data_IF_037151319278
#
_entry.id   IF_037151319278
#
_cell.length_a   1.000
_cell.length_b   1.000
_cell.length_c   1.000
_cell.angle_alpha   90.00
_cell.angle_beta   90.00
_cell.angle_gamma   90.00
#
_symmetry.space_group_name_H-M   'P 1'
#
loop_
_entity.id
_entity.type
_entity.pdbx_description
1 polymer ?
#
# COMPACT_ATOMS: atom_id res chain seq x y z
N UNK A 1 0.84 1.32 -6.41
CA UNK A 1 1.94 1.20 -5.66
C UNK A 1 1.52 1.44 -4.14
N UNK A 2 2.17 1.73 -3.13
CA UNK A 2 2.33 2.14 -1.26
C UNK A 2 2.54 3.77 -1.29
N UNK A 3 2.32 4.63 -0.38
CA UNK A 3 2.94 5.76 -0.07
C UNK A 3 5.03 5.33 0.18
N UNK A 4 5.39 6.25 0.25
CA UNK A 4 6.57 6.59 0.86
C UNK A 4 6.97 5.83 1.91
N UNK A 5 7.95 5.10 2.07
CA UNK A 5 8.17 4.14 3.82
C UNK A 5 8.61 5.70 4.57
N UNK A 6 9.31 6.25 4.29
CA UNK A 6 9.66 7.49 4.57
C UNK A 6 8.45 8.53 5.25
N UNK A 7 7.93 8.53 4.48
CA UNK A 7 6.59 9.51 4.74
C UNK A 7 5.03 8.56 6.12
N UNK A 8 5.02 7.57 5.60
CA UNK A 8 4.60 6.63 6.32
C UNK A 8 4.92 6.65 7.86
N UNK A 9 6.43 6.30 7.88
CA UNK A 9 6.96 6.60 9.08
C UNK A 9 6.89 7.49 10.17
N UNK A 10 7.32 8.89 9.28
CA UNK A 10 7.53 10.43 9.83
C UNK A 10 6.11 10.71 10.30
N UNK A 11 5.15 10.37 10.11
CA UNK A 11 3.88 10.41 10.37
C UNK A 11 3.38 9.67 11.58
N UNK A 12 3.81 8.77 12.09
CA UNK A 12 3.60 7.65 12.96
C UNK A 12 3.12 8.83 14.33
N UNK A 13 2.67 8.53 15.51
CA UNK A 13 2.61 8.73 16.77
C UNK A 13 3.29 8.20 17.64
N UNK A 14 4.35 8.88 18.25
CA UNK A 14 5.13 7.61 19.61
C UNK A 14 4.13 8.10 20.72
N UNK A 15 4.12 7.38 21.28
CA UNK A 15 2.72 7.62 22.83
C UNK A 15 4.17 6.61 23.98
N UNK A 16 4.24 8.15 25.17
CA UNK A 16 4.22 6.95 26.49
C UNK A 16 4.20 7.65 27.79
N UNK A 17 3.03 7.33 28.83
CA UNK A 17 3.08 7.84 29.85
C UNK A 17 3.98 8.75 30.43
N UNK A 18 3.40 10.04 31.27
CA UNK A 18 3.26 10.96 31.67
C UNK A 18 4.77 11.96 30.38
N UNK A 19 4.55 11.63 28.93
CA UNK A 19 4.01 12.52 28.09
C UNK A 19 3.48 14.15 28.23
N UNK A 20 4.60 15.02 28.36
CA UNK A 20 3.40 16.42 27.76
C UNK A 20 3.04 16.20 26.55
N UNK A 21 1.48 15.90 26.16
CA UNK A 21 0.94 16.43 24.89
C UNK A 21 -0.44 17.04 25.79
N UNK A 22 -0.63 17.90 24.61
CA UNK A 22 -2.29 18.30 24.61
C UNK A 22 -2.80 17.57 23.75
N UNK A 23 -4.30 16.93 24.56
CA UNK A 23 -5.32 16.18 23.58
C UNK A 23 -5.66 16.57 22.49
N UNK A 24 -5.66 17.29 22.23
CA UNK A 24 -6.65 18.08 21.11
C UNK A 24 -5.14 17.99 20.05
N UNK A 25 -4.22 18.51 20.17
CA UNK A 25 -2.68 17.63 19.23
C UNK A 25 -2.99 16.26 18.80
N UNK A 26 -3.19 15.47 19.99
CA UNK A 26 -3.24 13.96 19.54
C UNK A 26 -4.55 14.01 18.15
N UNK A 27 -5.32 14.51 18.70
CA UNK A 27 -6.84 14.52 17.70
C UNK A 27 -6.38 15.08 16.40
N UNK A 28 -5.34 16.07 16.18
CA UNK A 28 -5.09 16.75 15.34
C UNK A 28 -4.30 16.10 14.26
N UNK A 29 -3.54 15.31 15.15
CA UNK A 29 -2.03 14.08 14.44
C UNK A 29 -2.83 12.75 14.15
N UNK A 30 -3.94 12.19 14.85
CA UNK A 30 -4.80 11.40 13.78
C UNK A 30 -5.70 11.53 12.82
N UNK A 31 -6.58 12.73 12.59
CA UNK A 31 -7.21 13.39 11.73
C UNK A 31 -6.01 13.17 10.21
N UNK A 32 -4.83 14.11 10.82
CA UNK A 32 -3.90 13.80 9.93
C UNK A 32 -3.51 12.72 9.16
N UNK A 33 -3.25 11.38 10.00
CA UNK A 33 -3.03 10.31 9.83
C UNK A 33 -4.54 9.21 9.05
N UNK A 34 -5.71 10.13 8.89
CA UNK A 34 -6.71 9.70 8.04
C UNK A 34 -7.16 8.49 8.95
N UNK A 35 -7.72 8.95 10.47
CA UNK A 35 -8.51 8.65 11.28
C UNK A 35 -9.75 9.20 11.37
N UNK A 36 -11.00 8.47 11.11
CA UNK A 36 -12.07 9.44 11.88
C UNK A 36 -12.17 9.49 13.04
N UNK A 37 -13.30 10.67 13.19
CA UNK A 37 -13.82 10.47 14.66
C UNK A 37 -15.21 10.01 14.44
N UNK A 38 -15.79 9.17 15.55
CA UNK A 38 -16.70 8.80 15.68
C UNK A 38 -17.00 8.40 16.71
N UNK A 39 -17.79 8.61 17.98
CA UNK A 39 -18.31 8.52 19.08
C UNK A 39 -19.24 7.59 19.56
N UNK A 40 -19.73 7.02 18.05
CA UNK A 40 -20.91 6.06 18.37
C UNK A 40 -20.65 4.73 17.69
N UNK A 41 -20.18 4.74 16.46
CA UNK A 41 -19.41 3.15 15.99
C UNK A 41 -17.89 3.65 15.96
N UNK A 42 -17.50 3.01 16.68
CA UNK A 42 -16.20 2.23 16.84
C UNK A 42 -15.77 0.95 16.28
N UNK A 43 -15.17 1.44 15.00
CA UNK A 43 -14.28 0.27 14.43
C UNK A 43 -13.14 0.88 13.89
N UNK A 44 -12.53 -0.48 12.97
CA UNK A 44 -10.41 0.01 13.11
C UNK A 44 -10.76 1.15 11.90
N UNK A 45 -9.54 1.81 12.77
CA UNK A 45 -8.91 3.37 11.34
C UNK A 45 -10.16 4.37 12.27
N UNK A 46 -10.65 4.26 13.48
CA UNK A 46 -11.68 5.24 14.42
C UNK A 46 -10.81 5.37 15.51
N UNK A 47 -11.32 6.43 16.05
CA UNK A 47 -10.65 7.21 17.62
C UNK A 47 -12.62 8.07 17.96
N UNK A 48 -12.31 7.79 19.21
CA UNK A 48 -13.53 8.49 19.72
C UNK A 48 -12.90 9.22 21.40
N UNK A 49 -13.72 9.81 21.96
CA UNK A 49 -13.16 10.78 23.19
C UNK A 49 -14.32 10.64 23.62
N UNK A 50 -13.86 10.00 25.25
CA UNK A 50 -15.15 10.27 26.69
C UNK A 50 -14.18 11.12 27.56
N UNK A 51 -14.43 12.03 27.87
CA UNK A 51 -13.61 13.11 28.76
C UNK A 51 -12.18 13.38 28.61
N UNK A 52 -11.46 13.20 29.25
CA UNK A 52 -10.36 12.87 29.51
C UNK A 52 -9.48 11.95 28.65
N UNK A 53 -10.25 10.83 28.32
CA UNK A 53 -10.00 9.72 27.51
C UNK A 53 -10.16 9.63 26.00
N UNK A 54 -9.01 9.42 25.22
CA UNK A 54 -9.39 9.08 23.71
C UNK A 54 -8.76 7.35 23.79
N UNK A 55 -10.02 6.71 22.70
CA UNK A 55 -10.06 5.57 22.57
C UNK A 55 -9.55 5.73 20.66
N UNK A 56 -8.48 4.67 20.38
CA UNK A 56 -8.30 4.55 19.39
C UNK A 56 -8.49 3.41 18.74
N UNK A 57 -9.08 3.14 17.70
CA UNK A 57 -8.86 1.54 17.12
C UNK A 57 -8.20 1.38 15.49
N UNK A 58 -6.60 0.80 15.98
CA UNK A 58 -5.57 0.79 14.83
C UNK A 58 -6.13 0.53 13.87
N UNK A 59 -6.18 0.72 12.23
CA UNK A 59 -6.64 0.37 11.39
C UNK A 59 -5.63 -0.79 11.47
N UNK A 60 -4.79 -1.78 11.60
CA UNK A 60 -4.02 -2.81 11.39
C UNK A 60 -4.49 -3.80 12.62
N UNK A 61 -5.32 -3.71 13.78
CA UNK A 61 -5.73 -4.04 14.55
C UNK A 61 -6.67 -4.96 14.41
N UNK A 62 -7.28 -6.52 14.69
CA UNK A 62 -8.41 -7.22 14.61
C UNK A 62 -9.40 -6.67 15.50
N UNK A 63 -9.71 -6.95 16.99
CA UNK A 63 -9.97 -6.78 18.04
C UNK A 63 -9.52 -5.87 18.76
N UNK A 64 -8.06 -5.50 19.23
CA UNK A 64 -8.03 -5.01 20.25
C UNK A 64 -7.78 -3.42 19.82
N UNK A 65 -7.97 -2.36 20.45
CA UNK A 65 -7.73 -1.09 20.42
C UNK A 65 -6.79 -0.68 21.90
N UNK A 66 -6.51 0.93 21.85
CA UNK A 66 -5.62 1.57 22.04
C UNK A 66 -6.34 2.64 23.19
N UNK A 67 -6.28 2.98 24.36
CA UNK A 67 -7.26 3.95 25.40
C UNK A 67 -5.76 4.51 26.08
N UNK A 68 -6.09 5.45 25.94
CA UNK A 68 -5.48 6.95 26.43
C UNK A 68 -5.88 7.66 27.33
N UNK A 69 -5.66 7.92 28.70
CA UNK A 69 -6.32 8.37 29.28
C UNK A 69 -5.35 9.87 29.88
N UNK A 70 -5.88 10.80 29.98
CA UNK A 70 -5.21 11.76 30.06
C UNK A 70 -5.42 12.84 31.58
N UNK A 71 -4.30 13.65 32.02
CA UNK A 71 -4.36 14.41 33.19
C UNK A 71 -3.73 16.29 33.14
N UNK A 72 -4.85 16.75 32.18
CA UNK A 72 -4.51 18.08 32.33
C UNK A 72 -3.80 17.51 30.28
N UNK A 73 -2.99 18.07 30.00
CA UNK A 73 -2.07 17.99 29.26
C UNK A 73 -1.06 17.18 29.39
N UNK A 74 -0.81 15.97 29.88
CA UNK A 74 0.00 14.74 30.26
C UNK A 74 -0.83 13.39 30.05
N UNK A 75 -0.13 12.52 29.13
CA UNK A 75 -0.67 11.42 29.09
C UNK A 75 -0.50 10.45 30.56
N UNK A 76 -1.52 10.11 30.99
CA UNK A 76 -1.72 9.39 32.41
C UNK A 76 -1.54 8.01 32.33
N UNK A 77 -2.31 7.15 31.06
CA UNK A 77 -1.85 5.88 30.87
C UNK A 77 -1.80 5.26 29.74
N UNK A 78 -1.37 4.54 29.56
CA UNK A 78 -1.86 3.74 28.07
C UNK A 78 -2.16 2.40 28.25
N UNK A 79 -3.19 2.06 27.79
CA UNK A 79 -3.78 0.61 27.74
C UNK A 79 -4.03 -0.15 26.84
N UNK A 80 -4.21 -1.34 26.29
CA UNK A 80 -4.91 -1.97 25.51
C UNK A 80 -5.78 -2.55 25.86
N UNK A 81 -7.02 -2.96 25.18
CA UNK A 81 -8.15 -3.37 25.74
C UNK A 81 -8.62 -3.76 24.42
N UNK A 82 -9.58 -5.05 24.70
CA UNK A 82 -10.51 -5.44 23.56
C UNK A 82 -11.62 -4.51 23.30
N UNK A 83 -11.96 -4.53 21.72
CA UNK A 83 -12.59 -3.37 21.12
C UNK A 83 -13.87 -3.31 21.94
N UNK A 84 -14.46 -4.93 21.73
CA UNK A 84 -15.88 -5.07 21.67
C UNK A 84 -16.32 -5.72 23.26
N UNK A 85 -15.55 -6.02 23.61
CA UNK A 85 -15.84 -5.86 25.42
C UNK A 85 -15.73 -5.06 26.41
N UNK A 86 -14.59 -4.00 25.75
CA UNK A 86 -13.95 -2.98 26.58
C UNK A 86 -13.12 -3.17 27.64
N UNK A 87 -12.77 -4.73 27.67
CA UNK A 87 -11.77 -5.14 28.82
C UNK A 87 -10.40 -4.59 28.95
N UNK A 88 -9.99 -4.32 29.89
CA UNK A 88 -8.60 -3.91 29.53
C UNK A 88 -7.77 -5.09 29.93
N UNK A 89 -6.74 -5.44 28.96
CA UNK A 89 -6.06 -6.60 28.45
C UNK A 89 -4.53 -6.59 29.33
N UNK A 90 -4.14 -4.78 28.63
CA UNK A 90 -2.73 -4.83 29.28
C UNK A 90 -2.45 -3.39 29.40
N UNK A 91 -1.57 -2.98 30.46
CA UNK A 91 -0.94 -1.38 30.33
C UNK A 91 0.22 -1.65 29.72
N UNK A 92 0.42 -0.34 29.06
CA UNK A 92 1.45 -0.39 27.87
C UNK A 92 2.58 1.10 28.11
N UNK A 93 3.34 0.46 28.41
CA UNK A 93 4.41 1.66 28.44
C UNK A 93 4.81 2.53 27.51
N UNK A 94 4.52 2.17 26.01
CA UNK A 94 4.85 2.77 25.08
C UNK A 94 3.40 2.56 24.14
N UNK A 95 3.46 3.12 23.37
CA UNK A 95 2.32 3.23 22.10
C UNK A 95 2.78 3.53 20.82
N UNK A 96 3.19 3.05 19.84
CA UNK A 96 2.86 3.59 18.37
C UNK A 96 1.91 3.96 17.71
N UNK A 97 1.39 4.56 17.17
CA UNK A 97 0.18 4.61 16.09
C UNK A 97 0.57 4.86 14.46
N UNK A 98 0.51 3.97 13.82
CA UNK A 98 0.65 4.14 12.20
C UNK A 98 0.00 4.88 11.93
N UNK A 99 -0.48 5.14 10.42
CA UNK A 99 -1.37 5.90 9.75
C UNK A 99 -2.46 4.79 9.16
N UNK A 100 -3.72 5.37 9.51
CA UNK A 100 -4.45 4.60 8.60
C UNK A 100 -4.73 4.35 7.45
N UNK A 101 -3.96 5.64 6.76
CA UNK A 101 -3.68 5.07 5.36
C UNK A 101 -2.24 4.58 4.41
N UNK A 102 -1.80 4.02 3.94
CA UNK A 102 -0.74 3.43 2.84
C UNK A 102 -0.21 5.14 2.42
N UNK A 103 -0.95 6.12 1.94
CA UNK A 103 -1.21 7.05 1.32
C UNK A 103 -0.89 7.99 1.99
N UNK A 104 -0.73 8.28 2.94
CA UNK A 104 -0.89 9.39 3.54
C UNK A 104 0.25 10.09 3.41
N UNK A 105 -0.09 11.14 3.26
CA UNK A 105 1.08 12.47 2.63
C UNK A 105 1.16 13.81 3.68
N UNK A 106 2.03 14.72 3.58
CA UNK A 106 2.26 15.98 4.25
C UNK A 106 1.41 16.74 3.63
N UNK A 107 0.80 18.11 4.50
CA UNK A 107 0.05 19.54 3.66
C UNK A 107 0.63 20.26 2.41
N UNK A 108 2.49 20.03 2.96
CA UNK A 108 3.31 20.58 2.18
C UNK A 108 3.21 19.92 0.61
N UNK A 109 3.87 18.39 0.78
CA UNK A 109 3.80 17.62 -0.32
C UNK A 109 2.54 17.25 -1.07
N UNK A 110 1.49 17.68 -0.73
CA UNK A 110 -0.23 17.87 -1.41
C UNK A 110 0.13 18.88 -2.18
N UNK A 111 0.39 19.93 -1.28
CA UNK A 111 0.23 21.31 -2.22
C UNK A 111 0.91 21.35 -3.78
N UNK A 112 2.34 20.98 -3.23
CA UNK A 112 3.40 20.80 -4.51
C UNK A 112 2.74 19.43 -5.75
N UNK A 113 2.10 18.54 -4.96
CA UNK A 113 1.82 17.55 -5.91
C UNK A 113 0.34 18.19 -6.84
N UNK A 114 -0.99 19.08 -5.78
CA UNK A 114 -1.70 19.69 -6.71
C UNK A 114 -1.31 20.70 -7.95
N UNK A 115 -0.20 21.34 -7.86
CA UNK A 115 0.52 22.43 -8.80
C UNK A 115 1.01 21.80 -9.68
N UNK A 116 1.76 20.40 -9.92
CA UNK A 116 2.02 19.89 -10.74
C UNK A 116 0.91 18.70 -11.35
N UNK A 117 0.15 18.73 -11.02
CA UNK A 117 -1.24 17.65 -11.74
C UNK A 117 -1.83 18.68 -12.17
N UNK A 118 -2.11 19.97 -11.66
CA UNK A 118 -2.98 21.03 -12.55
C UNK A 118 -1.97 21.16 -14.35
N UNK A 119 -0.55 21.42 -13.96
CA UNK A 119 0.05 21.85 -14.90
C UNK A 119 -0.13 20.57 -16.21
N UNK A 120 -0.23 19.18 -15.63
CA UNK A 120 -0.06 18.39 -16.36
C UNK A 120 -1.46 18.31 -17.72
N UNK A 121 -2.51 18.31 -16.22
CA UNK A 121 -4.06 18.58 -16.81
C UNK A 121 -4.13 19.65 -17.61
N UNK A 122 -2.96 20.63 -17.94
CA UNK A 122 -3.84 21.87 -18.86
C UNK A 122 -3.17 21.32 -20.09
N UNK A 123 -1.66 20.64 -20.07
CA UNK A 123 -1.29 19.84 -21.49
C UNK A 123 -1.52 18.85 -22.21
N UNK A 124 -2.83 18.03 -20.71
CA UNK A 124 -3.28 16.92 -21.40
C UNK A 124 -4.26 17.46 -22.45
N UNK A 125 -5.47 18.64 -21.72
CA UNK A 125 -6.43 18.95 -22.65
C UNK A 125 -6.38 19.82 -24.00
N UNK A 126 -4.71 20.34 -23.82
CA UNK A 126 -4.64 20.83 -25.23
C UNK A 126 -4.23 19.97 -26.39
N UNK A 127 -3.74 18.75 -25.48
CA UNK A 127 -3.51 17.46 -26.53
C UNK A 127 -4.32 17.05 -27.04
N UNK A 128 -5.69 17.12 -26.06
CA UNK A 128 -6.87 16.46 -26.54
C UNK A 128 -8.13 17.63 -27.84
N UNK A 129 -7.66 18.65 -27.57
CA UNK A 129 -8.64 19.73 -28.40
C UNK A 129 -7.51 19.47 -29.89
N UNK A 130 -6.07 19.09 -29.85
CA UNK A 130 -5.57 19.85 -31.07
C UNK A 130 -5.80 18.14 -31.77
N UNK A 131 -6.21 17.11 -30.98
CA UNK A 131 -6.87 15.78 -31.45
C UNK A 131 -8.13 15.52 -32.61
N UNK A 132 -8.64 16.80 -31.89
CA UNK A 132 -9.92 17.01 -31.91
C UNK A 132 -10.93 15.96 -31.12
N UNK A 133 -10.48 15.23 -29.81
CA UNK A 133 -11.38 14.68 -28.86
C UNK A 133 -11.48 15.15 -27.58
N UNK A 134 -12.41 16.30 -28.41
CA UNK A 134 -13.43 17.42 -27.09
C UNK A 134 -14.05 16.44 -26.01
N UNK A 135 -14.86 15.55 -26.04
CA UNK A 135 -15.09 14.05 -25.19
C UNK A 135 -13.88 14.10 -24.15
N UNK A 136 -12.90 13.81 -24.67
CA UNK A 136 -11.72 13.24 -23.50
C UNK A 136 -11.30 14.68 -23.04
N UNK A 137 -11.07 15.51 -23.35
CA UNK A 137 -11.05 17.06 -23.17
C UNK A 137 -11.54 17.20 -21.76
N UNK A 138 -12.87 17.24 -21.76
CA UNK A 138 -14.02 18.06 -20.80
C UNK A 138 -13.91 16.28 -19.77
N UNK A 139 -13.93 15.27 -19.82
CA UNK A 139 -14.11 14.21 -19.09
C UNK A 139 -12.55 14.63 -18.30
N UNK A 140 -11.70 14.40 -19.11
CA UNK A 140 -10.12 14.44 -18.04
C UNK A 140 -10.34 15.79 -16.86
N UNK A 141 -10.82 17.06 -17.72
CA UNK A 141 -10.91 18.56 -16.78
C UNK A 141 -11.91 18.32 -15.27
N UNK A 142 -13.26 18.12 -16.01
CA UNK A 142 -13.71 17.31 -14.99
C UNK A 142 -13.73 16.56 -13.92
N UNK A 143 -12.72 15.28 -14.17
CA UNK A 143 -12.85 14.51 -13.17
C UNK A 143 -11.37 15.15 -12.38
N UNK A 144 -10.38 15.76 -12.86
CA UNK A 144 -9.65 16.04 -12.31
C UNK A 144 -9.59 16.70 -11.88
N UNK A 145 -10.41 17.98 -11.71
CA UNK A 145 -10.70 19.58 -10.62
C UNK A 145 -11.26 18.63 -9.50
N UNK A 146 -12.87 17.94 -9.54
CA UNK A 146 -13.17 17.17 -9.20
C UNK A 146 -12.43 16.58 -7.83
N UNK A 147 -11.09 15.34 -8.64
CA UNK A 147 -10.78 15.03 -7.68
C UNK A 147 -8.90 16.21 -6.90
N UNK A 148 -8.99 16.97 -7.61
CA UNK A 148 -8.11 18.26 -6.38
C UNK A 148 -9.04 18.88 -5.97
N UNK A 149 -10.03 19.33 -6.10
CA UNK A 149 -11.07 19.78 -4.75
C UNK A 149 -10.88 18.98 -3.57
N UNK A 150 -11.61 17.87 -3.94
CA UNK A 150 -11.50 16.76 -2.60
C UNK A 150 -9.82 16.71 -1.57
N UNK A 151 -8.67 16.58 -2.77
CA UNK A 151 -7.70 16.78 -2.46
C UNK A 151 -7.38 18.18 -1.49
N UNK A 152 -7.70 19.03 -1.61
CA UNK A 152 -7.85 20.02 -0.81
C UNK A 152 -8.60 20.54 0.43
N UNK A 153 -9.74 19.87 0.22
CA UNK A 153 -10.72 20.19 1.18
C UNK A 153 -10.43 18.27 2.31
N UNK A 154 -10.16 17.60 1.93
CA UNK A 154 -10.55 16.19 2.53
C UNK A 154 -9.21 15.72 2.90
N UNK A 155 -8.04 16.32 2.42
CA UNK A 155 -6.81 15.85 2.32
C UNK A 155 -6.68 14.31 1.30
N UNK A 156 -8.11 13.91 0.70
CA UNK A 156 -7.72 12.79 -0.02
C UNK A 156 -8.93 12.77 -1.01
N UNK A 157 -8.75 12.18 -2.12
CA UNK A 157 -9.38 11.86 -3.50
C UNK A 157 -9.87 9.91 -3.57
N UNK A 158 -10.82 10.03 -4.11
CA UNK A 158 -11.09 8.17 -4.47
C UNK A 158 -10.18 8.52 -5.63
N UNK A 159 -9.11 7.25 -5.69
CA UNK A 159 -8.15 6.79 -7.00
C UNK A 159 -7.19 7.64 -6.74
N UNK A 160 -6.98 8.34 -5.46
CA UNK A 160 -5.45 8.83 -5.31
C UNK A 160 -4.33 8.27 -5.50
N UNK A 161 -4.44 7.19 -6.00
CA UNK A 161 -3.15 6.19 -6.11
C UNK A 161 -2.63 6.86 -7.76
N UNK A 162 -3.93 6.90 -8.62
CA UNK A 162 -2.77 7.46 -9.47
C UNK A 162 -2.66 8.75 -9.50
N UNK A 163 -2.56 9.45 -8.35
CA UNK A 163 -1.88 10.96 -8.75
C UNK A 163 -0.12 10.63 -7.44
N UNK A 164 -0.40 9.19 -7.19
CA UNK A 164 1.17 8.81 -6.67
C UNK A 164 2.71 9.42 -7.47
N UNK A 165 2.57 9.55 -8.69
CA UNK A 165 3.96 10.44 -9.51
C UNK A 165 4.10 11.33 -8.76
N UNK A 166 3.17 12.14 -8.58
CA UNK A 166 2.75 13.59 -8.02
C UNK A 166 3.34 13.72 -6.72
N UNK A 167 2.20 12.85 -6.16
CA UNK A 167 2.29 12.84 -4.37
C UNK A 167 3.81 12.41 -3.80
N UNK A 168 4.61 11.77 -4.67
CA UNK A 168 5.99 10.99 -3.95
C UNK A 168 7.06 11.89 -4.49
N UNK A 169 6.78 12.65 -5.93
CA UNK A 169 7.94 13.53 -6.18
C UNK A 169 8.98 12.59 -7.07
N UNK A 170 8.21 11.60 -7.59
CA UNK A 170 8.92 11.00 -8.27
C UNK A 170 8.87 11.55 -9.79
N UNK A 171 9.99 10.99 -10.80
CA UNK A 171 10.19 11.30 -12.29
C UNK A 171 9.48 10.14 -12.89
N UNK A 172 9.06 11.20 -14.01
CA UNK A 172 7.92 9.76 -15.20
C UNK A 172 8.85 8.71 -15.46
N UNK A 173 8.13 8.03 -15.62
CA UNK A 173 8.41 6.34 -15.94
C UNK A 173 9.24 5.76 -14.31
N UNK A 174 9.05 6.54 -13.39
CA UNK A 174 9.74 5.85 -12.14
C UNK A 174 8.07 5.06 -11.04
N UNK A 175 8.56 4.10 -11.06
CA UNK A 175 7.35 3.40 -10.69
C UNK A 175 7.11 3.36 -8.68
N UNK A 176 5.96 3.46 -8.51
CA UNK A 176 5.68 3.78 -6.93
C UNK A 176 6.57 3.01 -5.89
N UNK A 177 6.37 3.48 -4.52
CA UNK A 177 7.13 2.64 -3.44
C UNK A 177 6.35 0.95 -3.53
N UNK A 178 6.88 0.22 -3.23
CA UNK A 178 6.54 -0.76 -3.28
C UNK A 178 6.53 -1.68 -1.27
N UNK A 179 5.74 -3.01 -1.53
CA UNK A 179 6.00 -3.51 -0.17
C UNK A 179 7.78 -3.62 0.11
N UNK A 180 8.45 -4.00 -0.91
CA UNK A 180 9.39 -4.30 -0.93
C UNK A 180 10.21 -2.94 -0.38
N UNK A 181 9.67 -1.61 -0.69
CA UNK A 181 10.75 -0.83 0.19
C UNK A 181 10.77 -0.40 1.64
N UNK A 182 9.70 -1.02 1.69
CA UNK A 182 9.40 -1.27 3.63
C UNK A 182 10.44 -2.26 3.97
N UNK A 183 11.21 -3.01 3.62
CA UNK A 183 12.23 -4.07 4.55
C UNK A 183 13.28 -3.30 4.02
N UNK A 184 14.23 -3.86 5.70
CA UNK A 184 15.85 -3.45 5.17
C UNK A 184 16.41 -4.09 3.94
N UNK A 185 17.43 -3.19 3.49
CA UNK A 185 18.23 -3.58 2.37
C UNK A 185 18.67 -5.22 2.33
N UNK A 186 19.04 -5.81 3.39
CA UNK A 186 19.13 -7.32 3.52
C UNK A 186 18.07 -8.35 3.83
N UNK A 187 16.74 -8.52 2.96
CA UNK A 187 16.06 -9.11 3.44
C UNK A 187 15.99 -9.99 2.61
N UNK A 188 15.18 -11.46 2.85
CA UNK A 188 15.59 -12.55 2.50
C UNK A 188 13.80 -12.80 1.92
N UNK A 189 13.42 -12.70 0.34
CA UNK A 189 12.77 -13.68 -0.44
C UNK A 189 12.53 -14.99 -0.41
N UNK A 190 11.26 -15.59 -0.01
CA UNK A 190 10.90 -16.95 -0.49
C UNK A 190 9.54 -16.23 -1.76
N UNK A 191 10.11 -16.90 -2.84
CA UNK A 191 9.15 -17.32 -3.83
C UNK A 191 8.73 -18.82 -3.93
N UNK A 192 7.06 -18.98 -3.24
CA UNK A 192 6.54 -20.50 -3.28
C UNK A 192 6.05 -20.38 -4.76
N UNK A 193 5.96 -21.75 -5.01
CA UNK A 193 5.95 -22.35 -6.58
C UNK A 193 6.23 -21.56 -7.25
N UNK A 194 7.96 -21.14 -7.53
CA UNK A 194 8.19 -20.05 -8.59
C UNK A 194 7.90 -20.45 -9.56
N UNK A 195 7.49 -21.57 -10.35
CA UNK A 195 7.32 -21.78 -11.83
C UNK A 195 6.22 -21.16 -12.17
N UNK A 196 5.66 -20.76 -11.34
CA UNK A 196 4.13 -20.18 -11.94
C UNK A 196 4.41 -18.78 -11.38
N UNK A 197 4.55 -18.47 -9.75
CA UNK A 197 4.70 -17.23 -9.51
C UNK A 197 5.75 -16.17 -10.44
N UNK A 198 7.03 -16.54 -10.99
CA UNK A 198 7.50 -15.93 -11.38
C UNK A 198 6.90 -15.22 -12.95
N UNK A 199 6.53 -16.41 -13.43
CA UNK A 199 6.18 -15.88 -14.95
C UNK A 199 4.56 -14.79 -14.68
N UNK A 200 4.15 -15.16 -13.62
CA UNK A 200 2.94 -14.27 -13.30
C UNK A 200 3.35 -12.44 -12.66
N UNK A 201 4.69 -12.55 -11.88
CA UNK A 201 5.48 -11.43 -11.56
C UNK A 201 5.72 -11.00 -12.81
N UNK A 202 6.02 -11.02 -14.18
CA UNK A 202 6.14 -10.87 -15.48
C UNK A 202 5.15 -10.29 -16.40
N UNK A 203 3.74 -10.55 -16.14
CA UNK A 203 3.08 -10.67 -16.43
C UNK A 203 2.15 -9.10 -15.93
N UNK A 204 2.22 -8.64 -14.64
CA UNK A 204 1.84 -7.84 -14.09
C UNK A 204 1.97 -6.55 -14.44
N UNK A 205 3.26 -5.81 -14.79
CA UNK A 205 3.24 -4.65 -14.82
C UNK A 205 2.43 -4.29 -16.73
N UNK A 206 2.71 -5.39 -17.73
CA UNK A 206 2.07 -5.65 -18.88
C UNK A 206 0.81 -5.21 -19.10
N UNK A 207 -0.57 -6.46 -18.53
CA UNK A 207 -1.64 -6.51 -18.09
C UNK A 207 -1.95 -5.04 -17.54
N UNK A 208 -1.27 -4.25 -16.24
CA UNK A 208 -1.57 -3.08 -15.71
C UNK A 208 -1.90 -1.99 -16.70
N UNK A 209 -0.54 -1.79 -17.97
CA UNK A 209 0.05 -1.22 -18.59
C UNK A 209 -1.20 -0.94 -19.50
N UNK A 210 -1.37 -2.00 -20.37
CA UNK A 210 -2.51 -2.23 -20.89
C UNK A 210 -3.84 -1.48 -21.01
N UNK A 211 -4.54 -2.02 -20.06
CA UNK A 211 -5.37 -1.35 -19.61
C UNK A 211 -5.68 0.24 -18.81
N UNK A 212 -4.45 0.23 -17.91
CA UNK A 212 -4.62 2.26 -17.82
C UNK A 212 -4.08 2.92 -19.14
N UNK A 213 -3.53 2.97 -20.27
CA UNK A 213 -3.51 3.39 -21.64
C UNK A 213 -4.55 3.76 -21.86
N UNK A 214 -5.70 2.19 -22.11
CA UNK A 214 -7.00 2.27 -22.35
C UNK A 214 -7.82 3.82 -21.33
N UNK A 215 -7.26 3.91 -20.76
CA UNK A 215 -8.15 4.84 -19.50
C UNK A 215 -7.57 6.01 -19.71
N UNK A 216 -6.15 6.50 -20.14
CA UNK A 216 -5.45 7.47 -20.76
C UNK A 216 -5.72 8.02 -22.17
N UNK A 217 -6.09 7.38 -23.03
CA UNK A 217 -6.11 7.25 -24.22
C UNK A 217 -7.65 8.15 -24.61
N UNK A 218 -8.77 7.60 -23.46
CA UNK A 218 -9.99 8.21 -23.67
C UNK A 218 -10.20 9.06 -22.65
N UNK A 219 -9.23 9.92 -22.15
CA UNK A 219 -9.50 10.78 -20.72
C UNK A 219 -10.06 10.48 -19.68
N UNK A 220 -9.86 9.37 -19.04
CA UNK A 220 -10.41 8.99 -17.29
C UNK A 220 -9.36 9.27 -16.81
N UNK A 221 -7.95 9.45 -17.37
CA UNK A 221 -7.06 9.45 -16.29
C UNK A 221 -5.86 10.29 -17.25
N UNK A 222 -5.10 10.63 -16.15
CA UNK A 222 -4.15 11.39 -16.44
C UNK A 222 -2.93 10.62 -17.45
N UNK A 223 -2.16 10.58 -18.12
CA UNK A 223 -0.81 9.99 -18.49
C UNK A 223 0.13 9.80 -16.80
N UNK A 224 0.78 10.42 -16.15
CA UNK A 224 1.07 10.04 -14.73
C UNK A 224 0.24 8.70 -13.90
N UNK A 225 -1.10 8.32 -14.52
CA UNK A 225 -1.43 7.46 -13.91
C UNK A 225 -1.04 5.90 -14.45
N UNK A 226 -0.52 6.27 -15.65
CA UNK A 226 0.27 4.67 -16.27
C UNK A 226 1.99 4.65 -14.57
N UNK A 227 2.47 5.82 -14.05
CA UNK A 227 3.49 5.45 -13.31
C UNK A 227 3.04 4.52 -11.95
N UNK A 228 1.42 4.93 -11.80
CA UNK A 228 1.14 4.19 -11.14
C UNK A 228 0.89 2.45 -10.84
N UNK A 229 2.36 2.13 -11.60
CA UNK A 229 2.11 0.37 -11.87
C UNK A 229 2.66 -0.36 -11.06
N UNK A 230 2.57 -1.46 -11.46
CA UNK A 230 3.06 -2.87 -10.65
C UNK A 230 4.95 -2.71 -10.95
N UNK A 231 6.25 -2.87 -10.54
CA UNK A 231 6.80 -2.99 -10.90
C UNK A 231 7.05 -4.10 -12.24
N UNK A 232 8.22 -3.25 -12.84
CA UNK A 232 8.75 -4.38 -14.31
C UNK A 232 9.22 -5.93 -13.55
N UNK A 233 9.45 -6.66 -14.30
CA UNK A 233 10.14 -7.69 -13.94
C UNK A 233 11.66 -6.97 -14.01
N UNK A 234 12.40 -6.20 -14.32
CA UNK A 234 13.69 -5.76 -14.43
C UNK A 234 13.89 -5.20 -13.28
N UNK A 235 12.84 -4.35 -12.77
CA UNK A 235 12.69 -3.84 -11.53
C UNK A 235 12.67 -4.55 -10.03
N UNK A 236 12.19 -5.34 -10.22
CA UNK A 236 12.11 -6.28 -9.45
C UNK A 236 13.34 -7.16 -9.31
N UNK A 237 13.69 -7.76 -9.80
CA UNK A 237 14.90 -8.54 -9.91
C UNK A 237 16.28 -7.29 -9.23
N UNK A 238 15.88 -5.90 -9.37
CA UNK A 238 17.37 -4.85 -9.78
C UNK A 238 16.66 -4.81 -7.69
N UNK A 239 15.81 -5.38 -7.04
CA UNK A 239 15.43 -4.66 -5.66
C UNK A 239 15.33 -6.08 -4.74
N UNK A 240 15.73 -7.05 -5.59
CA UNK A 240 15.65 -8.21 -4.51
C UNK A 240 17.35 -8.61 -4.08
N UNK A 241 17.38 -8.69 -2.57
CA UNK A 241 18.85 -8.66 -2.46
C UNK A 241 18.59 -10.43 -1.82
N UNK A 242 18.35 -11.37 -1.34
CA UNK A 242 18.65 -12.41 -1.28
C UNK A 242 16.96 -13.13 -1.34
N UNK A 243 17.12 -14.38 -2.15
CA UNK A 243 16.35 -14.94 -2.90
C UNK A 243 16.11 -16.25 -2.92
N UNK A 244 15.09 -17.36 -2.06
CA UNK A 244 15.11 -18.62 -2.34
C UNK A 244 13.39 -18.99 -3.46
N UNK A 245 13.79 -19.90 -4.39
CA UNK A 245 12.94 -20.41 -5.24
C UNK A 245 12.58 -21.37 -4.79
N UNK A 246 10.59 -21.61 -4.34
CA UNK A 246 10.35 -22.98 -3.74
C UNK A 246 9.74 -23.58 -4.97
N UNK A 247 10.18 -24.90 -5.41
CA UNK A 247 9.64 -25.37 -6.75
C UNK A 247 9.59 -27.02 -6.72
N UNK A 248 8.44 -27.74 -6.85
CA UNK A 248 8.98 -29.14 -6.89
C UNK A 248 9.48 -29.57 -8.51
N UNK A 249 9.20 -28.15 -9.24
CA UNK A 249 9.05 -28.17 -10.79
C UNK A 249 10.01 -26.89 -10.89
N UNK A 250 11.10 -26.46 -10.65
CA UNK A 250 11.92 -24.96 -10.93
C UNK A 250 12.11 -24.92 -12.81
N UNK A 251 11.81 -23.97 -12.59
CA UNK A 251 11.58 -23.34 -14.77
C UNK A 251 12.74 -22.99 -14.89
N UNK A 252 13.10 -22.80 -16.05
CA UNK A 252 14.45 -22.28 -16.68
C UNK A 252 15.39 -21.30 -16.67
N UNK A 253 14.40 -20.18 -15.80
CA UNK A 253 14.92 -19.10 -14.90
C UNK A 253 15.39 -19.02 -13.82
N UNK A 254 14.94 -20.00 -13.14
CA UNK A 254 15.02 -20.04 -11.29
C UNK A 254 16.13 -21.12 -11.49
N UNK A 255 16.36 -21.83 -12.47
CA UNK A 255 17.70 -23.11 -12.65
C UNK A 255 18.87 -22.00 -13.10
N UNK A 256 18.83 -20.80 -14.07
CA UNK A 256 19.90 -20.49 -14.48
C UNK A 256 20.16 -19.36 -13.71
N UNK A 257 19.32 -19.30 -12.50
CA UNK A 257 19.76 -17.62 -11.52
C UNK A 257 20.47 -18.31 -10.09
N UNK A 258 20.04 -20.10 -9.72
CA UNK A 258 20.56 -20.42 -9.00
C UNK A 258 21.79 -21.19 -9.01
N UNK A 259 22.32 -21.21 -10.65
CA UNK A 259 23.89 -21.94 -10.69
C UNK A 259 23.82 -22.84 -10.07
N UNK A 260 24.65 -23.20 -8.93
CA UNK A 260 25.19 -24.39 -8.29
C UNK A 260 24.30 -24.37 -6.75
N UNK A 261 23.65 -23.82 -6.55
CA UNK A 261 23.19 -23.49 -5.74
C UNK A 261 21.82 -23.98 -5.50
N UNK A 262 21.72 -25.13 -5.95
CA UNK A 262 20.00 -25.79 -6.39
C UNK A 262 19.83 -27.04 -4.94
N UNK A 263 19.02 -27.02 -4.30
CA UNK A 263 18.99 -27.80 -3.04
C UNK A 263 17.64 -29.08 -3.51
N UNK A 264 18.13 -29.91 -3.54
CA UNK A 264 16.85 -31.14 -3.50
C UNK A 264 16.73 -31.14 -1.89
N UNK A 265 15.14 -31.41 -2.34
CA UNK A 265 14.40 -31.97 -1.04
C UNK A 265 13.36 -33.34 -1.48
N UNK A 266 13.69 -34.33 -1.50
CA UNK A 266 12.61 -35.59 -2.02
C UNK A 266 12.22 -36.42 -1.00
N UNK A 267 12.93 -36.21 0.72
CA UNK A 267 12.43 -36.96 1.48
C UNK A 267 11.10 -36.50 2.33
N UNK A 268 10.17 -37.58 2.04
CA UNK A 268 9.12 -36.98 2.63
C UNK A 268 9.08 -37.79 4.35
N UNK A 269 9.27 -36.79 5.07
CA UNK A 269 9.24 -37.40 6.28
C UNK A 269 8.41 -38.24 7.25
N UNK A 270 7.39 -38.30 6.34
CA UNK A 270 5.88 -39.66 6.93
C UNK A 270 6.41 -41.09 5.59
N UNK A 271 7.26 -40.90 5.16
CA UNK A 271 7.65 -41.87 3.97
C UNK A 271 7.10 -42.46 3.07
N UNK A 272 6.09 -41.40 2.49
CA UNK A 272 5.55 -41.66 1.69
C UNK A 272 6.40 -41.72 0.07
N UNK A 273 6.30 -42.70 -0.62
CA UNK A 273 7.26 -42.75 -1.57
C UNK A 273 6.37 -41.88 -3.07
N UNK A 274 6.98 -41.52 -4.11
CA UNK A 274 6.38 -41.33 -5.57
C UNK A 274 5.62 -42.32 -5.88
N UNK A 275 4.69 -42.17 -6.56
CA UNK A 275 3.44 -42.93 -7.00
C UNK A 275 4.22 -43.92 -8.39
N UNK A 276 3.72 -45.01 -8.91
CA UNK A 276 3.90 -45.58 -9.90
C UNK A 276 3.16 -45.81 -10.76
N UNK A 277 3.73 -45.33 -12.09
CA UNK A 277 3.65 -44.55 -13.01
C UNK A 277 2.88 -45.76 -14.19
N UNK A 278 2.10 -46.31 -14.78
CA UNK A 278 1.08 -47.11 -15.70
C UNK A 278 1.10 -46.60 -17.15
N UNK A 279 1.71 -46.66 -18.38
CA UNK A 279 1.08 -46.30 -19.94
C UNK A 279 0.19 -47.11 -20.21
N UNK A 280 -0.68 -46.77 -20.76
CA UNK A 280 -1.94 -47.85 -21.25
C UNK A 280 -2.04 -47.03 -22.36
N UNK A 281 -2.39 -48.22 -23.51
CA UNK A 281 -3.12 -47.75 -25.04
C UNK A 281 -4.60 -47.25 -24.95
N UNK A 282 -4.65 -45.92 -25.84
CA UNK A 282 -6.09 -45.31 -25.67
C UNK A 282 -7.02 -45.92 -26.18
N UNK A 283 -6.59 -46.98 -27.22
CA UNK A 283 -7.43 -47.75 -28.21
C UNK A 283 -8.92 -48.36 -27.40
N UNK A 284 -8.78 -48.59 -26.16
CA UNK A 284 -10.18 -48.97 -25.79
C UNK A 284 -10.95 -47.94 -24.59
N UNK A 285 -10.69 -46.29 -24.71
CA UNK A 285 -11.58 -45.33 -24.13
C UNK A 285 -11.84 -44.56 -24.83
N UNK A 286 -11.92 -44.26 -26.16
CA UNK A 286 -12.51 -43.55 -27.03
C UNK A 286 -13.82 -43.91 -27.63
#
# INVERSE_FOLDING_TARGET
>A
GLGAPEDYLSMRVDLEPNMDLVRDKLLFDLISMHYERNDVDFSRGVFRVRGDRVEIFPAYEEDQAIRIDFFGDQIESIALFDALRGSVLKRLKRATIFPASHYVTSRVTRKKANDTIVDELKGRIEYFRNENKLIEAQRIEERTNFDLEMMQELGYCHGIENYSRHLTGRKSGEPPPTLLSYFPKDYLLIIDESHIAIPQLRGMYRGDHSRKTTLVEYGFRLPSALDNRPLKFEESQARISQVVYSSATPAEYELSKSKDSLVELIVRPTGLIDPQVEVRSAQNQV
#
